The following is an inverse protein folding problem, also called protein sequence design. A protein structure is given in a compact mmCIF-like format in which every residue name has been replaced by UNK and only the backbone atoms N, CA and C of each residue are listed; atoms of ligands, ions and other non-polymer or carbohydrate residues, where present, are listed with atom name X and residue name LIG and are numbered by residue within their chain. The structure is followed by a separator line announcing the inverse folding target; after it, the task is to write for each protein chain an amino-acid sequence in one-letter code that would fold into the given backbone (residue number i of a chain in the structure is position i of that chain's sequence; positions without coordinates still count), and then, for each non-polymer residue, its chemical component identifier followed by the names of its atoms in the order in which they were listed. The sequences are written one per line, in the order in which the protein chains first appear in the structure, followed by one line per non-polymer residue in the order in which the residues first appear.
data_IF_475403192684
#
_entry.id   IF_475403192684
#
_cell.length_a   1.000
_cell.length_b   1.000
_cell.length_c   1.000
_cell.angle_alpha   90.00
_cell.angle_beta   90.00
_cell.angle_gamma   90.00
#
_symmetry.space_group_name_H-M   'P 1'
#
loop_
_entity.id
_entity.type
_entity.pdbx_description
1 polymer ?
#
# COMPACT_ATOMS: atom_id res chain seq x y z
N UNK A 1 -6.87 13.39 -9.12
CA UNK A 1 -5.90 12.90 -8.65
C UNK A 1 -5.67 11.94 -9.82
N UNK A 2 -4.10 11.41 -9.50
CA UNK A 2 -3.83 10.30 -11.09
C UNK A 2 -3.90 8.77 -10.30
N UNK A 3 -4.19 8.00 -11.38
CA UNK A 3 -4.95 6.66 -11.30
C UNK A 3 -4.13 5.90 -10.53
N UNK A 4 -2.45 6.23 -10.85
CA UNK A 4 -1.55 5.52 -10.00
C UNK A 4 -1.82 5.71 -8.46
N UNK A 5 -1.63 6.83 -8.23
CA UNK A 5 -1.69 7.66 -6.53
C UNK A 5 -2.73 7.02 -5.99
N UNK A 6 -4.30 7.02 -6.87
CA UNK A 6 -5.34 6.55 -6.36
C UNK A 6 -5.43 4.81 -5.86
N UNK A 7 -4.79 4.18 -7.19
CA UNK A 7 -4.03 2.67 -6.75
C UNK A 7 -3.65 2.32 -5.61
N UNK A 8 -2.61 3.30 -5.30
CA UNK A 8 -1.51 2.95 -3.95
C UNK A 8 -2.15 3.24 -2.90
N UNK A 9 -3.08 4.46 -2.68
CA UNK A 9 -3.79 4.55 -2.12
C UNK A 9 -4.77 3.54 -1.25
N UNK A 10 -5.85 3.09 -2.46
CA UNK A 10 -5.97 1.80 -2.20
C UNK A 10 -5.99 0.74 -1.47
N UNK A 11 -4.03 0.08 -2.13
CA UNK A 11 -3.47 -0.53 -1.69
C UNK A 11 -2.97 -0.37 -1.07
N UNK A 12 -3.03 0.84 -0.04
CA UNK A 12 -2.88 1.05 1.43
C UNK A 12 -3.97 0.38 2.59
N UNK A 13 -4.98 1.29 1.84
CA UNK A 13 -6.00 1.19 2.76
C UNK A 13 -6.63 -0.17 2.75
N UNK A 14 -6.58 -1.51 1.18
CA UNK A 14 -7.12 -3.04 2.15
C UNK A 14 -5.86 -3.65 2.42
N UNK A 15 -5.03 -3.23 2.17
CA UNK A 15 -3.78 -3.85 3.35
C UNK A 15 -3.88 -3.40 5.18
N UNK A 16 -4.43 -2.28 5.56
CA UNK A 16 -4.71 -2.40 6.78
C UNK A 16 -5.90 -2.83 6.96
N UNK A 17 -7.25 -2.89 6.05
CA UNK A 17 -8.23 -3.30 6.29
C UNK A 17 -8.00 -4.85 6.39
N UNK A 18 -7.18 -5.89 5.39
CA UNK A 18 -7.10 -7.34 6.10
C UNK A 18 -6.14 -7.22 7.62
N UNK A 19 -4.98 -6.47 7.29
CA UNK A 19 -5.21 -6.83 9.55
C UNK A 19 -5.53 -6.71 10.33
N UNK A 20 -7.00 -5.60 10.22
CA UNK A 20 -7.66 -5.06 10.88
C UNK A 20 -9.38 -5.89 11.04
N UNK A 21 -9.54 -6.35 10.20
CA UNK A 21 -10.82 -6.89 9.82
C UNK A 21 -10.73 -8.30 10.83
N UNK A 22 -10.24 -9.39 11.32
CA UNK A 22 -10.07 -10.30 12.01
C UNK A 22 -10.47 -9.60 13.67
N UNK A 23 -10.27 -8.87 13.95
CA UNK A 23 -10.28 -8.10 14.84
C UNK A 23 -11.81 -7.40 15.29
N UNK A 24 -12.01 -6.64 14.20
CA UNK A 24 -13.43 -5.94 13.77
C UNK A 24 -14.54 -7.45 14.00
N UNK A 25 -14.02 -8.44 13.45
CA UNK A 25 -15.34 -9.25 13.20
C UNK A 25 -15.09 -10.23 14.74
N UNK A 26 -14.40 -10.00 15.62
CA UNK A 26 -14.41 -10.63 16.81
C UNK A 26 -13.02 -12.15 16.65
N UNK A 27 -12.34 -12.57 16.03
CA UNK A 27 -11.27 -13.10 15.91
C UNK A 27 -10.21 -13.54 17.33
N UNK A 28 -10.34 -12.53 17.51
CA UNK A 28 -9.29 -11.77 18.40
C UNK A 28 -8.24 -12.98 18.98
N UNK A 29 -7.28 -13.32 19.21
CA UNK A 29 -5.94 -14.20 19.72
C UNK A 29 -6.41 -14.27 20.60
N UNK A 30 -6.99 -15.35 21.52
CA UNK A 30 -7.07 -16.17 22.64
C UNK A 30 -6.25 -17.34 22.54
N UNK A 31 -5.48 -17.44 23.78
CA UNK A 31 -4.24 -18.67 23.38
C UNK A 31 -5.47 -20.23 23.22
N UNK A 32 -4.92 -21.07 22.34
CA UNK A 32 -6.28 -21.84 22.42
C UNK A 32 -6.79 -22.09 20.76
N UNK A 33 -7.25 -20.33 20.27
CA UNK A 33 -8.29 -20.41 19.25
C UNK A 33 -7.69 -20.63 18.34
N UNK A 34 -8.46 -21.62 17.32
CA UNK A 34 -8.05 -22.25 16.31
C UNK A 34 -8.18 -21.42 14.96
N UNK A 35 -8.41 -20.05 15.02
CA UNK A 35 -8.46 -18.76 14.50
C UNK A 35 -7.18 -17.72 14.30
N UNK A 36 -6.04 -18.23 15.23
CA UNK A 36 -4.54 -17.62 15.52
C UNK A 36 -3.95 -17.94 14.08
N UNK A 37 -3.86 -18.86 13.46
CA UNK A 37 -3.10 -19.25 12.66
C UNK A 37 -3.19 -18.56 11.47
N UNK A 38 -4.76 -18.79 10.82
CA UNK A 38 -5.40 -17.80 9.55
C UNK A 38 -4.99 -16.42 10.16
N UNK A 39 -4.94 -15.60 11.62
CA UNK A 39 -5.49 -14.36 12.02
C UNK A 39 -3.92 -14.02 11.65
N UNK A 40 -2.39 -14.69 11.97
CA UNK A 40 -1.12 -14.27 11.94
C UNK A 40 -0.81 -14.22 10.31
N UNK A 41 -1.96 -15.08 9.39
CA UNK A 41 -1.20 -15.60 8.00
C UNK A 41 -2.15 -13.60 7.40
N UNK A 42 -3.18 -13.41 7.62
CA UNK A 42 -3.50 -12.27 7.07
C UNK A 42 -2.76 -11.10 7.78
N UNK A 43 -2.25 -11.11 8.75
CA UNK A 43 -1.26 -10.07 9.61
C UNK A 43 0.17 -10.05 8.48
N UNK A 44 0.48 -10.94 8.13
CA UNK A 44 1.59 -10.70 7.01
C UNK A 44 0.98 -10.44 5.49
N UNK A 45 -0.02 -11.19 5.49
CA UNK A 45 -0.32 -10.54 3.97
C UNK A 45 -0.96 -9.20 4.04
N UNK A 46 -1.55 -8.70 4.62
CA UNK A 46 -1.84 -7.19 4.58
C UNK A 46 -0.49 -5.91 5.03
N UNK A 47 0.13 -6.49 5.45
CA UNK A 47 1.70 -6.03 5.72
C UNK A 47 2.40 -5.97 4.19
N UNK A 48 2.21 -7.16 3.56
CA UNK A 48 3.03 -7.35 2.27
C UNK A 48 2.00 -6.32 1.18
N UNK A 49 0.94 -6.82 1.01
CA UNK A 49 0.15 -5.76 0.64
C UNK A 49 0.26 -4.31 0.51
N UNK A 50 0.36 -3.78 2.05
CA UNK A 50 0.58 -2.31 1.97
C UNK A 50 2.65 -2.02 1.36
N UNK A 51 3.48 -3.16 1.54
CA UNK A 51 4.39 -2.67 1.43
C UNK A 51 4.63 -2.45 -0.30
N UNK A 52 3.92 -3.61 -0.97
CA UNK A 52 3.94 -2.97 -2.21
C UNK A 52 2.62 -2.61 -2.96
N UNK A 53 2.30 -1.13 -2.33
CA UNK A 53 1.36 -0.21 -2.72
C UNK A 53 2.49 1.09 -1.86
N UNK A 54 3.14 1.07 -1.26
CA UNK A 54 4.51 1.87 -1.04
C UNK A 54 5.11 2.09 -1.83
N UNK A 55 6.12 0.83 -2.25
CA UNK A 55 7.08 0.52 -3.32
C UNK A 55 6.58 1.16 -4.53
N UNK A 56 5.35 0.88 -4.85
CA UNK A 56 4.07 1.59 -5.86
C UNK A 56 4.38 2.62 -5.87
N UNK A 57 4.02 3.40 -4.71
CA UNK A 57 3.96 5.22 -4.87
C UNK A 57 5.09 5.93 -5.24
N UNK A 58 6.22 5.06 -4.46
CA UNK A 58 7.60 5.70 -4.49
C UNK A 58 8.04 5.50 -5.80
N UNK A 59 7.83 4.14 -6.53
CA UNK A 59 8.36 4.22 -7.87
C UNK A 59 7.67 5.25 -8.67
N UNK A 60 6.08 5.35 -8.43
CA UNK A 60 5.16 6.72 -9.36
C UNK A 60 5.54 7.76 -9.14
N UNK A 61 6.16 8.59 -7.77
CA UNK A 61 6.57 9.58 -7.70
C UNK A 61 8.23 9.87 -8.10
N UNK A 62 9.04 9.06 -7.89
CA UNK A 62 10.50 9.00 -8.15
C UNK A 62 10.48 9.30 -9.75
N UNK A 63 9.58 8.37 -10.48
CA UNK A 63 9.17 8.61 -11.91
C UNK A 63 8.43 10.04 -12.53
N UNK A 64 8.03 10.34 -11.58
CA UNK A 64 7.15 12.25 -12.10
C UNK A 64 8.38 13.01 -11.81
N UNK A 65 8.92 12.80 -10.65
CA UNK A 65 10.12 14.03 -10.39
C UNK A 65 11.00 13.79 -11.54
N UNK A 66 11.46 13.14 -12.15
CA UNK A 66 12.41 12.58 -13.33
C UNK A 66 11.78 13.48 -14.71
N UNK A 67 10.83 13.29 -14.76
CA UNK A 67 10.11 13.87 -15.76
C UNK A 67 9.87 15.44 -15.72
N UNK A 68 9.44 15.53 -14.29
CA UNK A 68 9.16 17.02 -14.23
C UNK A 68 11.10 18.05 -14.26
N UNK A 69 11.47 17.12 -13.43
CA UNK A 69 12.94 17.78 -13.37
C UNK A 69 13.87 17.86 -15.13
N UNK A 70 13.33 17.11 -16.26
CA UNK A 70 13.57 16.67 -17.46
C UNK A 70 12.88 18.15 -18.40
N UNK A 71 11.99 18.62 -17.48
CA UNK A 71 11.47 19.82 -18.27
C UNK A 71 11.18 20.92 -18.30
N UNK A 72 12.50 20.99 -17.16
CA UNK A 72 12.90 22.47 -16.76
C UNK A 72 14.10 22.76 -17.78
N UNK A 73 14.52 23.83 -17.68
CA UNK A 73 14.04 24.87 -18.79
C UNK A 73 14.53 24.81 -20.60
N UNK A 74 15.22 23.88 -20.89
CA UNK A 74 16.04 23.43 -21.90
C UNK A 74 15.07 23.77 -23.31
N UNK A 75 13.87 23.75 -23.28
CA UNK A 75 12.93 23.97 -24.51
C UNK A 75 12.08 25.15 -23.81
N UNK A 76 12.82 26.49 -23.58
CA UNK A 76 11.87 27.82 -24.06
C UNK A 76 13.03 28.53 -24.95
N UNK A 77 13.91 27.91 -25.26
CA UNK A 77 14.89 28.76 -26.29
C UNK A 77 15.23 27.76 -27.42
N UNK A 78 13.80 27.48 -28.24
CA UNK A 78 13.62 26.72 -29.46
C UNK A 78 12.80 27.43 -30.04
#
# INVERSE_FOLDING_TARGET
MKFGTWLSIIGILAGAWVILAPEIVGFAPTHGNPWTGPMLGSAILGGLIMLTALVGLVAFWGLRLRELGNQSPEQQDA
#
